data_IF_624666618977
#
_entry.id   IF_624666618977
#
_cell.length_a   1.000
_cell.length_b   1.000
_cell.length_c   1.000
_cell.angle_alpha   90.00
_cell.angle_beta   90.00
_cell.angle_gamma   90.00
#
_symmetry.space_group_name_H-M   'P 1'
#
loop_
_entity.id
_entity.type
_entity.pdbx_description
1 polymer ?
#
# COMPACT_ATOMS: atom_id res chain seq x y z
N UNK A 1 41.27 -4.72 -10.17
CA UNK A 1 41.35 -6.25 -9.40
C UNK A 1 39.84 -6.70 -10.43
N UNK A 2 39.95 -7.55 -11.24
CA UNK A 2 39.08 -7.56 -12.50
C UNK A 2 38.17 -8.06 -11.43
N UNK A 3 36.28 -7.64 -11.81
CA UNK A 3 35.54 -8.63 -11.36
C UNK A 3 35.57 -10.23 -11.67
N UNK A 4 35.79 -10.76 -12.46
CA UNK A 4 35.96 -12.29 -13.06
C UNK A 4 36.51 -13.08 -12.01
N UNK A 5 38.07 -12.59 -11.23
CA UNK A 5 38.68 -13.50 -10.33
C UNK A 5 37.76 -13.76 -9.71
N UNK A 6 36.69 -12.86 -8.59
CA UNK A 6 35.83 -12.69 -7.73
C UNK A 6 34.31 -13.87 -7.99
N UNK A 7 34.11 -13.88 -8.79
CA UNK A 7 33.04 -15.30 -9.65
C UNK A 7 33.37 -16.45 -9.07
N UNK A 8 34.88 -17.06 -9.68
CA UNK A 8 35.38 -17.86 -9.09
C UNK A 8 35.69 -18.57 -7.49
N UNK A 9 35.13 -17.52 -6.98
CA UNK A 9 35.37 -18.23 -5.46
C UNK A 9 34.32 -18.66 -4.39
N UNK A 10 34.19 -19.54 -3.85
CA UNK A 10 33.16 -20.23 -3.77
C UNK A 10 32.85 -19.26 -2.43
N UNK A 11 33.65 -19.16 -1.24
CA UNK A 11 33.10 -18.19 -0.09
C UNK A 11 32.24 -16.41 -0.88
N UNK A 12 33.07 -16.09 -1.99
CA UNK A 12 32.90 -14.59 -2.39
C UNK A 12 31.04 -14.80 -2.67
N UNK A 13 30.48 -16.13 -3.65
CA UNK A 13 29.34 -16.53 -3.85
C UNK A 13 28.48 -16.19 -2.50
N UNK A 14 28.81 -17.51 -1.75
CA UNK A 14 28.21 -17.37 -0.57
C UNK A 14 28.13 -16.21 0.54
N UNK A 15 28.60 -15.15 0.07
CA UNK A 15 28.84 -13.60 0.60
C UNK A 15 27.65 -13.05 0.39
N UNK A 16 28.13 -13.01 -0.80
CA UNK A 16 26.88 -12.46 -2.05
C UNK A 16 25.18 -13.04 -1.69
N UNK A 17 25.28 -14.21 -1.94
CA UNK A 17 23.77 -14.57 -1.52
C UNK A 17 23.11 -14.82 -0.06
N UNK A 18 24.14 -14.50 0.93
CA UNK A 18 23.66 -13.96 2.23
C UNK A 18 23.58 -12.47 2.27
N UNK A 19 23.93 -11.04 1.43
CA UNK A 19 23.75 -10.08 1.32
C UNK A 19 22.61 -10.03 0.35
N UNK A 20 22.07 -10.49 -0.87
CA UNK A 20 21.11 -10.65 -1.28
C UNK A 20 20.03 -11.73 -0.45
N UNK A 21 19.64 -12.37 0.71
CA UNK A 21 18.77 -13.01 1.46
C UNK A 21 18.81 -11.81 2.36
N UNK A 22 19.30 -10.90 2.83
CA UNK A 22 19.40 -9.52 3.82
C UNK A 22 18.53 -8.57 2.88
N UNK A 23 18.87 -8.49 1.82
CA UNK A 23 18.14 -7.39 1.03
C UNK A 23 16.47 -7.84 0.59
N UNK A 24 16.19 -8.76 0.40
CA UNK A 24 15.31 -9.89 -0.18
C UNK A 24 14.15 -9.86 1.60
N UNK A 25 14.69 -10.29 2.22
CA UNK A 25 13.97 -10.16 3.64
C UNK A 25 13.68 -8.88 4.22
N UNK A 26 14.63 -7.88 4.59
CA UNK A 26 14.30 -6.55 5.13
C UNK A 26 12.94 -6.18 3.71
N UNK A 27 12.99 -6.22 2.55
CA UNK A 27 11.95 -5.75 2.09
C UNK A 27 10.97 -6.65 2.01
N UNK A 28 11.03 -7.46 2.47
CA UNK A 28 9.72 -9.01 2.88
C UNK A 28 9.14 -7.83 4.05
N UNK A 29 9.84 -7.58 5.18
CA UNK A 29 9.29 -7.70 6.62
C UNK A 29 9.07 -6.49 6.55
N UNK A 30 9.01 -5.35 5.50
CA UNK A 30 8.57 -3.94 5.43
C UNK A 30 7.24 -3.84 4.93
N UNK A 31 7.22 -4.92 3.71
CA UNK A 31 5.89 -4.88 3.31
C UNK A 31 4.81 -5.63 4.06
N UNK A 32 5.15 -6.93 5.05
CA UNK A 32 4.45 -7.31 5.67
C UNK A 32 4.19 -6.45 6.95
N UNK A 33 5.16 -5.59 7.72
CA UNK A 33 4.51 -4.57 8.57
C UNK A 33 3.74 -3.48 7.85
N UNK A 34 3.63 -2.93 6.83
CA UNK A 34 2.37 -2.40 6.30
C UNK A 34 1.45 -2.81 5.69
N UNK A 35 1.35 -4.21 5.81
CA UNK A 35 -0.51 -4.56 5.16
C UNK A 35 -0.74 -5.19 7.44
N UNK A 36 0.20 -5.48 8.07
CA UNK A 36 -0.22 -5.60 9.31
C UNK A 36 -0.84 -3.86 9.58
N UNK A 37 -0.29 -2.81 9.52
CA UNK A 37 -0.75 -1.63 10.00
C UNK A 37 -2.00 -1.47 9.19
N UNK A 38 -2.36 -1.42 8.42
CA UNK A 38 -3.77 -1.48 7.50
C UNK A 38 -4.68 -2.00 7.96
N UNK A 39 -4.23 -3.35 8.47
CA UNK A 39 -5.44 -3.93 9.06
C UNK A 39 -5.15 -3.69 10.78
N UNK A 40 -4.59 -3.16 11.21
CA UNK A 40 -5.15 -2.62 12.69
C UNK A 40 -5.66 -1.09 12.52
N UNK A 41 -5.58 -0.45 11.78
CA UNK A 41 -5.88 0.85 11.28
C UNK A 41 -7.70 0.32 10.77
N UNK A 42 -8.17 -0.80 10.02
CA UNK A 42 -9.61 -0.90 9.64
C UNK A 42 -9.85 -1.22 10.92
N UNK A 43 -8.98 -1.81 11.91
CA UNK A 43 -10.08 -2.58 12.87
C UNK A 43 -9.92 -1.81 14.14
N UNK A 44 -9.25 -1.03 14.46
CA UNK A 44 -9.22 0.30 15.34
C UNK A 44 -10.74 1.50 15.37
N UNK A 45 -11.30 0.95 16.45
CA UNK A 45 -12.25 1.05 16.82
C UNK A 45 -12.70 2.79 17.34
N UNK A 46 -11.81 3.59 17.38
CA UNK A 46 -11.68 4.98 17.19
C UNK A 46 -10.50 5.57 15.82
N UNK A 47 -11.27 5.49 14.42
CA UNK A 47 -10.30 6.27 13.38
C UNK A 47 -10.08 7.37 13.41
N UNK A 48 -8.58 7.84 14.02
CA UNK A 48 -7.74 8.67 14.17
C UNK A 48 -7.50 10.03 12.80
N UNK A 49 -8.84 11.06 12.99
CA UNK A 49 -9.44 11.61 11.42
C UNK A 49 -8.21 12.34 11.16
N UNK A 50 -7.12 12.95 11.98
CA UNK A 50 -5.94 13.43 11.67
C UNK A 50 -4.59 12.57 10.96
N UNK A 51 -4.83 11.12 11.23
CA UNK A 51 -4.22 10.15 10.42
C UNK A 51 -4.79 9.42 9.25
N UNK A 52 -5.93 9.55 9.28
CA UNK A 52 -6.37 8.93 7.90
C UNK A 52 -6.20 10.50 6.89
N UNK A 53 -6.30 11.70 7.36
CA UNK A 53 -6.55 12.73 6.70
C UNK A 53 -4.92 13.14 5.78
N UNK A 54 -3.78 12.61 6.82
CA UNK A 54 -2.92 13.04 6.24
C UNK A 54 -2.38 11.72 5.27
N UNK A 55 -2.99 10.09 5.42
CA UNK A 55 -2.77 9.20 4.47
C UNK A 55 -3.44 9.37 2.90
N UNK A 56 -4.52 10.09 3.36
CA UNK A 56 -5.72 10.90 2.24
C UNK A 56 -4.63 11.68 1.28
N UNK A 57 -4.03 12.52 1.86
CA UNK A 57 -3.59 13.61 1.21
C UNK A 57 -2.06 13.13 0.43
N UNK A 58 -1.81 12.05 1.16
CA UNK A 58 -0.10 11.52 0.37
C UNK A 58 -0.80 10.86 -0.65
N UNK A 59 -1.54 10.03 -0.73
CA UNK A 59 -2.53 9.06 -1.43
C UNK A 59 -3.43 9.85 -2.75
N UNK A 60 -3.67 11.17 -2.71
CA UNK A 60 -4.45 11.70 -3.44
C UNK A 60 -3.45 12.78 -4.74
N UNK A 61 -1.87 12.92 -4.10
CA UNK A 61 -1.08 13.16 -4.80
C UNK A 61 -0.29 12.12 -6.01
N UNK A 62 -0.52 11.07 -5.30
CA UNK A 62 -0.12 9.76 -6.23
C UNK A 62 -0.97 9.32 -7.47
N UNK A 63 -0.40 8.79 -8.30
CA UNK A 63 -1.32 8.70 -9.63
C UNK A 63 -1.85 7.03 -9.10
N UNK A 64 -3.15 7.17 -9.42
CA UNK A 64 -4.29 6.10 -8.34
C UNK A 64 -3.67 4.61 -10.27
N UNK A 65 -3.01 3.92 -9.50
CA UNK A 65 -2.39 2.41 -10.26
C UNK A 65 -3.98 1.50 -9.86
N UNK A 66 -3.97 0.38 -10.57
CA UNK A 66 -4.90 -0.61 -10.73
C UNK A 66 -4.15 -1.61 -9.18
N UNK A 67 -2.87 -1.31 -9.07
CA UNK A 67 -2.29 -2.35 -8.03
C UNK A 67 -2.47 -1.89 -7.18
N UNK A 68 -3.09 -0.45 -6.65
CA UNK A 68 -3.53 -0.17 -5.27
C UNK A 68 -4.41 0.23 -5.12
N UNK A 69 -5.84 0.11 -5.71
CA UNK A 69 -7.09 -0.12 -5.65
C UNK A 69 -7.96 -0.59 -4.63
N UNK A 70 -7.26 -1.49 -3.72
CA UNK A 70 -7.54 -2.21 -2.22
C UNK A 70 -7.17 -0.94 -1.26
N UNK A 71 -6.48 -0.17 -1.65
CA UNK A 71 -5.79 0.85 -0.59
C UNK A 71 -7.14 1.90 -0.16
N UNK A 72 -7.52 2.44 -2.15
CA UNK A 72 -8.47 3.20 -2.27
C UNK A 72 -9.99 2.95 -1.58
N UNK A 73 -10.04 1.95 -1.44
CA UNK A 73 -10.98 0.72 -0.84
C UNK A 73 -11.04 1.01 0.19
N UNK A 74 -10.11 0.10 1.15
CA UNK A 74 -9.86 0.63 2.50
C UNK A 74 -9.54 1.89 3.30
N UNK A 75 -9.34 2.99 2.36
CA UNK A 75 -9.47 4.59 3.16
C UNK A 75 -10.66 4.93 2.35
N UNK A 76 -11.71 4.48 1.44
CA UNK A 76 -13.05 5.30 1.62
C UNK A 76 -14.09 4.67 2.85
N UNK A 77 -13.62 3.49 3.12
CA UNK A 77 -14.46 2.59 4.07
C UNK A 77 -14.08 3.33 5.44
N UNK A 78 -12.70 3.94 5.50
CA UNK A 78 -12.74 4.64 6.96
C UNK A 78 -12.80 6.45 6.87
N UNK A 79 -12.79 6.59 5.59
CA UNK A 79 -13.71 7.81 5.92
C UNK A 79 -15.18 8.01 5.86
N UNK A 80 -15.91 7.10 5.27
CA UNK A 80 -17.40 6.70 5.95
C UNK A 80 -17.50 6.77 7.63
N UNK A 81 -16.74 5.69 7.97
CA UNK A 81 -16.49 5.77 9.13
C UNK A 81 -16.34 7.26 10.15
N UNK A 82 -15.26 8.02 9.57
CA UNK A 82 -15.00 9.11 10.29
C UNK A 82 -15.91 10.47 9.62
N UNK A 83 -17.26 9.83 8.86
CA UNK A 83 -18.38 10.72 8.75
C UNK A 83 -18.10 11.61 7.42
N UNK A 84 -16.88 11.87 6.77
CA UNK A 84 -16.58 12.33 5.98
C UNK A 84 -16.91 11.87 4.55
N UNK A 85 -18.44 12.14 4.57
CA UNK A 85 -18.80 11.62 2.98
C UNK A 85 -18.55 12.24 1.67
N UNK A 86 -18.13 13.39 1.29
CA UNK A 86 -17.67 14.01 0.41
C UNK A 86 -16.08 13.82 0.15
N UNK A 87 -15.43 13.29 1.06
CA UNK A 87 -14.16 12.66 0.52
C UNK A 87 -14.08 11.18 -0.19
N UNK A 88 -14.85 10.45 0.69
CA UNK A 88 -15.45 9.47 0.62
C UNK A 88 -16.07 8.91 -0.91
N UNK A 89 -16.58 10.40 -1.26
CA UNK A 89 -17.33 9.87 -2.71
C UNK A 89 -15.89 9.91 -3.70
N UNK A 90 -15.01 10.78 -3.52
CA UNK A 90 -14.14 11.49 -4.60
C UNK A 90 -12.98 10.40 -4.31
N UNK A 91 -12.99 9.83 -3.40
CA UNK A 91 -12.32 8.48 -3.18
C UNK A 91 -12.39 7.28 -4.35
N UNK A 92 -14.16 7.16 -4.25
CA UNK A 92 -14.93 5.75 -4.89
C UNK A 92 -14.82 6.57 -6.38
N UNK A 93 -15.38 7.72 -6.50
CA UNK A 93 -15.25 8.51 -8.15
C UNK A 93 -13.97 7.96 -8.66
N UNK A 94 -12.90 8.14 -7.53
CA UNK A 94 -11.24 7.76 -8.64
C UNK A 94 -10.95 6.51 -8.84
N UNK A 95 -12.05 5.29 -7.77
CA UNK A 95 -11.67 4.30 -8.02
C UNK A 95 -12.54 3.77 -9.53
N UNK A 96 -14.04 4.45 -9.54
CA UNK A 96 -14.47 4.10 -11.44
C UNK A 96 -13.71 5.15 -12.31
N UNK A 97 -12.60 5.53 -12.09
CA UNK A 97 -12.49 6.50 -13.45
C UNK A 97 -10.80 5.34 -13.71
N UNK A 98 -10.52 4.62 -13.14
CA UNK A 98 -9.52 3.10 -13.36
C UNK A 98 -10.16 2.08 -13.69
N UNK A 99 -11.25 1.40 -12.60
CA UNK A 99 -12.01 0.75 -13.01
C UNK A 99 -13.47 0.77 -13.33
N UNK A 100 -14.11 1.33 -14.36
CA UNK A 100 -16.01 1.75 -14.22
C UNK A 100 -16.68 0.65 -14.29
N UNK A 101 -16.23 -0.18 -14.49
CA UNK A 101 -17.03 -1.67 -14.26
C UNK A 101 -17.07 -2.49 -13.15
N UNK A 102 -16.45 -2.00 -12.04
CA UNK A 102 -16.60 -2.15 -10.37
C UNK A 102 -18.18 -1.97 -9.99
N UNK A 103 -18.92 -2.38 -9.29
CA UNK A 103 -19.82 -3.15 -8.68
C UNK A 103 -19.92 -2.05 -7.07
N UNK A 104 -19.15 -2.38 -6.84
CA UNK A 104 -18.80 -2.33 -4.92
C UNK A 104 -18.93 -0.73 -5.06
N UNK A 105 -17.94 0.39 -5.57
CA UNK A 105 -17.69 1.89 -5.51
C UNK A 105 -19.32 2.55 -5.58
N UNK A 106 -20.03 1.67 -7.03
CA UNK A 106 -21.30 1.96 -7.30
C UNK A 106 -22.17 2.39 -6.62
N UNK A 107 -22.25 1.13 -5.77
CA UNK A 107 -23.18 0.63 -4.21
C UNK A 107 -23.33 1.66 -3.19
N UNK A 108 -22.06 2.34 -2.82
CA UNK A 108 -21.04 3.09 -1.80
C UNK A 108 -21.97 5.04 -1.72
N UNK A 109 -21.79 4.81 -3.33
CA UNK A 109 -22.21 6.37 -4.05
C UNK A 109 -23.91 6.48 -4.02
N UNK A 110 -24.37 5.38 -3.99
CA UNK A 110 -25.79 5.32 -4.09
C UNK A 110 -26.82 5.19 -2.74
#
# INVERSE_FOLDING_TARGET
>A
MNAIELIKNRWAMSLVACIYAAVLWGGFQWIYRHEIELQRLAQAETPNLLRTMRMYRALSSAPVQRTNLDTFVTLGDLLERVKRWDEAAVAWHRILDVIPEQRWPRQRLA
#
